data_IF_108991289999
#
_entry.id   IF_108991289999
#
_cell.length_a   1.000
_cell.length_b   1.000
_cell.length_c   1.000
_cell.angle_alpha   90.00
_cell.angle_beta   90.00
_cell.angle_gamma   90.00
#
_symmetry.space_group_name_H-M   'P 1'
#
loop_
_entity.id
_entity.type
_entity.pdbx_description
1 polymer ?
#
# COMPACT_ATOMS: atom_id res chain seq x y z
N UNK A 1 19.30 -1.06 -20.65
CA UNK A 1 20.42 -2.49 -20.85
C UNK A 1 20.12 -3.30 -19.92
N UNK A 2 19.64 -3.14 -18.79
CA UNK A 2 19.60 -4.44 -17.49
C UNK A 2 18.30 -5.23 -17.99
N UNK A 3 17.43 -4.28 -18.28
CA UNK A 3 16.04 -4.88 -18.41
C UNK A 3 16.27 -5.92 -19.44
N UNK A 4 16.83 -5.96 -20.41
CA UNK A 4 17.40 -6.64 -21.82
C UNK A 4 17.94 -8.21 -21.52
N UNK A 5 18.95 -7.91 -20.56
CA UNK A 5 19.54 -8.78 -20.06
C UNK A 5 18.79 -9.87 -18.93
N UNK A 6 17.79 -9.04 -18.45
CA UNK A 6 17.04 -9.81 -17.10
C UNK A 6 16.20 -10.64 -18.07
N UNK A 7 15.68 -10.33 -18.89
CA UNK A 7 14.47 -10.93 -20.09
C UNK A 7 15.36 -11.86 -20.39
N UNK A 8 16.64 -11.69 -21.21
CA UNK A 8 17.11 -12.90 -22.21
C UNK A 8 17.52 -13.40 -21.11
N UNK A 9 17.80 -13.57 -19.58
CA UNK A 9 18.32 -14.80 -18.73
C UNK A 9 17.14 -15.86 -18.53
N UNK A 10 16.15 -14.91 -17.54
CA UNK A 10 15.36 -15.47 -17.12
C UNK A 10 13.82 -15.77 -17.72
N UNK A 11 13.16 -15.19 -18.39
CA UNK A 11 12.21 -15.39 -19.69
C UNK A 11 12.66 -14.97 -20.74
N UNK A 12 13.13 -15.15 -21.55
CA UNK A 12 13.67 -15.40 -22.87
C UNK A 12 12.46 -15.58 -24.26
N UNK A 13 11.61 -16.50 -23.57
CA UNK A 13 10.22 -16.78 -24.56
C UNK A 13 8.84 -16.33 -23.75
N UNK A 14 8.60 -15.86 -22.94
CA UNK A 14 7.97 -15.15 -22.06
C UNK A 14 7.96 -14.08 -21.47
N UNK A 15 6.48 -13.69 -20.74
CA UNK A 15 6.52 -12.10 -20.22
C UNK A 15 7.08 -12.51 -18.42
N UNK A 16 7.24 -10.98 -17.99
CA UNK A 16 7.85 -10.96 -16.76
C UNK A 16 6.71 -11.88 -16.17
N UNK A 17 5.37 -11.59 -16.43
CA UNK A 17 4.15 -12.38 -15.69
C UNK A 17 4.40 -13.73 -15.50
N UNK A 18 4.91 -14.45 -16.73
CA UNK A 18 5.14 -15.70 -16.46
C UNK A 18 6.19 -16.37 -16.51
N UNK A 19 6.99 -15.65 -15.67
CA UNK A 19 8.69 -16.25 -15.55
C UNK A 19 8.31 -17.35 -14.45
N UNK A 20 8.96 -18.43 -13.99
CA UNK A 20 9.36 -19.09 -12.90
C UNK A 20 10.52 -18.13 -12.00
N UNK A 21 10.60 -18.44 -11.05
CA UNK A 21 12.06 -18.19 -10.11
C UNK A 21 13.26 -19.06 -10.85
N UNK A 22 13.41 -20.25 -11.11
CA UNK A 22 14.10 -20.90 -11.58
C UNK A 22 14.99 -21.37 -10.44
N UNK A 23 15.94 -22.13 -10.46
CA UNK A 23 16.15 -23.12 -9.40
C UNK A 23 17.92 -22.03 -8.89
N UNK A 24 18.63 -21.44 -9.96
CA UNK A 24 19.86 -20.45 -8.82
C UNK A 24 19.45 -19.18 -9.74
N UNK A 25 18.27 -18.18 -9.13
CA UNK A 25 18.09 -16.67 -9.55
C UNK A 25 18.92 -16.24 -8.42
N UNK A 26 19.46 -14.74 -9.23
CA UNK A 26 20.04 -13.88 -8.67
C UNK A 26 18.94 -12.59 -6.93
N UNK A 27 19.96 -12.52 -6.78
CA UNK A 27 19.36 -11.79 -5.54
C UNK A 27 18.21 -10.31 -5.93
N UNK A 28 18.94 -9.74 -7.10
CA UNK A 28 17.76 -8.87 -7.95
C UNK A 28 16.42 -9.36 -8.13
N UNK A 29 16.83 -10.34 -9.16
CA UNK A 29 15.43 -11.46 -9.83
C UNK A 29 14.35 -12.23 -8.63
N UNK A 30 14.99 -12.55 -7.88
CA UNK A 30 14.40 -12.72 -6.78
C UNK A 30 13.43 -11.71 -5.93
N UNK A 31 14.03 -10.61 -5.99
CA UNK A 31 13.30 -9.48 -5.67
C UNK A 31 12.58 -9.19 -6.47
N UNK A 32 12.59 -9.05 -7.76
CA UNK A 32 11.81 -8.64 -8.75
C UNK A 32 10.38 -9.61 -9.29
N UNK A 33 11.16 -10.75 -8.85
CA UNK A 33 10.03 -12.01 -8.92
C UNK A 33 8.94 -11.76 -8.07
N UNK A 34 9.38 -11.62 -6.75
CA UNK A 34 7.88 -11.44 -5.65
C UNK A 34 7.83 -10.18 -5.79
N UNK A 35 8.20 -8.76 -6.45
CA UNK A 35 7.86 -7.31 -6.77
C UNK A 35 6.38 -7.59 -8.01
N UNK A 36 6.63 -8.56 -8.63
CA UNK A 36 5.83 -8.67 -9.80
C UNK A 36 4.58 -9.40 -9.39
N UNK A 37 4.28 -9.57 -8.22
CA UNK A 37 2.78 -9.56 -8.06
C UNK A 37 2.14 -8.34 -7.70
N UNK A 38 2.81 -7.55 -7.63
CA UNK A 38 2.19 -6.17 -7.27
C UNK A 38 2.32 -5.56 -8.69
N UNK A 39 3.27 -5.51 -9.71
CA UNK A 39 2.96 -5.37 -10.86
C UNK A 39 1.46 -6.33 -11.39
N UNK A 40 1.35 -7.36 -11.50
CA UNK A 40 0.42 -8.24 -11.91
C UNK A 40 -1.01 -7.72 -11.40
N UNK A 41 -1.32 -7.04 -10.25
CA UNK A 41 -2.55 -6.37 -9.45
C UNK A 41 -2.51 -5.12 -9.97
N UNK A 42 -1.90 -4.26 -10.66
CA UNK A 42 -2.15 -2.67 -11.12
C UNK A 42 -1.49 -2.48 -12.49
N UNK A 43 -0.99 -3.26 -12.87
CA UNK A 43 -0.65 -3.37 -14.53
C UNK A 43 -1.39 -3.70 -15.51
N UNK A 44 -1.93 -2.96 -16.56
CA UNK A 44 -2.85 -3.79 -17.39
C UNK A 44 -2.21 -2.82 -19.04
N UNK A 45 -2.01 -4.29 -20.31
CA UNK A 45 -1.99 -3.24 -21.11
C UNK A 45 -3.30 -2.51 -22.01
N UNK A 46 -2.84 -1.35 -22.52
CA UNK A 46 -2.92 -0.18 -23.25
C UNK A 46 -3.38 -0.69 -24.32
N UNK A 47 -4.36 -1.35 -25.16
CA UNK A 47 -4.35 -1.92 -26.69
C UNK A 47 -4.33 -0.60 -27.68
N UNK A 48 -2.88 -0.68 -28.56
CA UNK A 48 -2.19 0.05 -29.55
C UNK A 48 -2.78 -0.88 -30.78
N UNK A 49 -2.06 -1.44 -31.58
CA UNK A 49 -1.77 -2.47 -32.38
C UNK A 49 -2.77 -3.34 -32.05
N UNK A 50 -2.95 -4.02 -30.66
CA UNK A 50 -3.26 -5.58 -30.15
C UNK A 50 -1.82 -6.50 -30.69
N UNK A 51 -1.03 -6.66 -31.43
CA UNK A 51 -0.28 -7.55 -31.80
C UNK A 51 0.60 -8.14 -30.98
N UNK A 52 1.26 -7.08 -29.76
CA UNK A 52 2.21 -7.67 -28.51
C UNK A 52 1.37 -8.05 -27.57
N UNK A 53 0.13 -8.30 -27.61
CA UNK A 53 -0.74 -8.52 -26.78
C UNK A 53 -1.20 -9.98 -26.82
N UNK A 54 -1.00 -10.88 -25.84
CA UNK A 54 -1.67 -12.46 -25.95
C UNK A 54 -2.93 -12.80 -25.44
N UNK A 55 -3.83 -12.79 -25.98
CA UNK A 55 -5.27 -12.51 -25.23
C UNK A 55 -5.16 -13.70 -23.98
N UNK A 56 -4.69 -14.73 -23.65
CA UNK A 56 -5.12 -15.28 -22.51
C UNK A 56 -3.56 -15.26 -21.27
N UNK A 57 -2.43 -14.32 -22.20
CA UNK A 57 -1.32 -14.23 -20.75
C UNK A 57 -0.88 -12.95 -20.64
N UNK A 58 -1.60 -12.07 -20.93
CA UNK A 58 -0.99 -10.57 -20.69
C UNK A 58 -2.43 -9.91 -19.96
N UNK A 59 -2.45 -8.77 -19.21
CA UNK A 59 -3.34 -8.44 -18.00
C UNK A 59 -4.18 -7.16 -19.26
N UNK A 60 -5.21 -7.73 -20.18
CA UNK A 60 -5.59 -6.38 -21.20
C UNK A 60 -7.13 -5.75 -20.74
N UNK A 61 -7.91 -6.61 -20.19
CA UNK A 61 -9.06 -6.25 -20.42
C UNK A 61 -9.42 -5.58 -19.19
N UNK A 62 -10.22 -4.72 -19.00
CA UNK A 62 -10.83 -3.89 -17.63
C UNK A 62 -11.14 -4.42 -16.74
N UNK A 63 -11.36 -4.12 -15.90
CA UNK A 63 -11.78 -4.24 -14.65
C UNK A 63 -11.02 -4.07 -13.28
N UNK A 64 -11.69 -4.49 -12.28
CA UNK A 64 -10.70 -4.65 -10.65
C UNK A 64 -9.67 -5.98 -10.81
N UNK A 65 -8.83 -6.16 -9.59
CA UNK A 65 -7.96 -6.24 -9.35
C UNK A 65 -7.68 -7.94 -9.86
N UNK A 66 -8.40 -8.82 -10.24
CA UNK A 66 -8.59 -10.04 -10.66
C UNK A 66 -9.82 -10.56 -11.89
N UNK A 67 -9.98 -9.39 -12.56
CA UNK A 67 -10.78 -9.09 -14.08
C UNK A 67 -9.97 -8.73 -14.78
N UNK A 68 -8.63 -8.57 -15.52
CA UNK A 68 -8.06 -7.78 -16.21
C UNK A 68 -7.51 -8.95 -16.88
N UNK A 69 -7.68 -10.46 -17.01
CA UNK A 69 -7.23 -11.80 -17.44
C UNK A 69 -8.95 -12.38 -17.70
N UNK A 70 -8.03 -12.71 -19.15
CA UNK A 70 -8.80 -13.73 -19.51
C UNK A 70 -9.24 -15.17 -18.75
N UNK A 71 -10.35 -16.15 -17.75
CA UNK A 71 -10.33 -16.91 -17.26
C UNK A 71 -10.34 -17.79 -18.02
N UNK A 72 -9.36 -18.63 -17.51
CA UNK A 72 -9.28 -20.06 -17.76
C UNK A 72 -10.60 -20.97 -17.07
N UNK A 73 -10.37 -22.18 -17.83
CA UNK A 73 -10.33 -22.59 -18.83
C UNK A 73 -11.23 -22.19 -20.11
N UNK A 74 -10.14 -21.96 -21.67
CA UNK A 74 -10.66 -21.16 -22.84
C UNK A 74 -9.98 -22.59 -23.92
N UNK A 75 -10.97 -22.53 -25.26
CA UNK A 75 -11.10 -23.05 -26.52
C UNK A 75 -9.05 -22.82 -26.42
N UNK A 76 -8.85 -24.27 -27.32
CA UNK A 76 -7.47 -24.43 -27.29
C UNK A 76 -6.53 -23.25 -28.38
N UNK A 77 -7.59 -22.88 -29.05
CA UNK A 77 -7.62 -22.02 -30.36
C UNK A 77 -7.69 -20.69 -29.65
N UNK A 78 -7.67 -20.48 -28.70
CA UNK A 78 -7.25 -18.61 -28.10
C UNK A 78 -5.98 -18.51 -27.06
N UNK A 79 -5.60 -19.45 -27.12
CA UNK A 79 -4.33 -19.32 -26.67
C UNK A 79 -2.99 -18.62 -27.32
N UNK A 80 -3.07 -18.95 -28.21
CA UNK A 80 -2.41 -18.63 -29.47
C UNK A 80 -2.87 -17.59 -30.21
N UNK A 81 -3.28 -16.89 -29.54
CA UNK A 81 -4.01 -15.72 -30.13
C UNK A 81 -3.15 -14.46 -29.56
N UNK A 82 -3.09 -13.32 -30.58
CA UNK A 82 -3.79 -11.52 -30.27
C UNK A 82 -4.57 -10.97 -30.06
N UNK A 83 -4.68 -9.89 -29.30
CA UNK A 83 -5.51 -9.09 -29.42
C UNK A 83 -5.76 -8.46 -31.24
N UNK A 84 -4.76 -8.27 -31.45
CA UNK A 84 -4.55 -7.88 -32.91
C UNK A 84 -5.59 -9.09 -33.63
N UNK A 85 -6.04 -10.35 -33.25
CA UNK A 85 -6.73 -11.00 -34.57
C UNK A 85 -8.06 -11.06 -33.50
N UNK A 86 -8.58 -10.33 -32.66
CA UNK A 86 -10.08 -9.85 -32.76
C UNK A 86 -10.43 -8.81 -33.09
N UNK A 87 -9.67 -7.96 -33.39
CA UNK A 87 -9.81 -6.40 -34.20
C UNK A 87 -9.95 -6.78 -35.95
N UNK A 88 -10.85 -5.84 -36.15
CA UNK A 88 -10.90 -5.55 -38.11
C UNK A 88 -9.73 -5.58 -38.63
N UNK A 89 -9.26 -6.00 -39.86
CA UNK A 89 -8.27 -5.64 -40.35
C UNK A 89 -7.60 -4.29 -40.44
N UNK A 90 -8.86 -3.61 -40.95
CA UNK A 90 -8.50 -2.00 -41.53
C UNK A 90 -8.82 -1.16 -40.89
N UNK A 91 -9.71 -1.26 -39.42
CA UNK A 91 -9.61 -0.50 -38.80
C UNK A 91 -9.52 -0.55 -37.50
N UNK A 92 -9.80 0.16 -35.97
CA UNK A 92 -9.62 -0.38 -34.75
C UNK A 92 -10.61 -0.32 -34.19
N UNK A 93 -11.42 -1.65 -34.36
CA UNK A 93 -12.52 -1.80 -33.39
C UNK A 93 -12.41 -3.19 -33.64
N UNK A 94 -13.00 -4.09 -32.60
CA UNK A 94 -13.37 -5.15 -32.05
C UNK A 94 -14.15 -5.93 -33.22
N UNK A 95 -13.84 -7.11 -33.75
CA UNK A 95 -14.73 -7.96 -34.17
C UNK A 95 -15.84 -8.71 -33.41
N UNK A 96 -16.80 -8.45 -33.54
CA UNK A 96 -18.08 -8.62 -32.75
C UNK A 96 -17.84 -9.90 -32.58
N UNK A 97 -18.67 -10.42 -34.55
CA UNK A 97 -18.61 -11.70 -34.70
C UNK A 97 -17.88 -12.77 -33.87
N UNK A 98 -16.36 -12.26 -34.62
CA UNK A 98 -15.25 -13.62 -34.13
C UNK A 98 -15.23 -13.57 -32.88
N UNK A 99 -15.17 -12.47 -31.64
CA UNK A 99 -15.70 -12.30 -30.23
C UNK A 99 -16.46 -13.53 -29.85
N UNK A 100 -17.68 -12.99 -29.81
CA UNK A 100 -18.56 -14.19 -29.48
C UNK A 100 -18.43 -15.31 -29.96
N UNK A 101 -18.46 -15.40 -31.37
CA UNK A 101 -17.87 -16.96 -31.41
C UNK A 101 -16.69 -18.29 -31.38
N UNK A 102 -15.68 -17.43 -30.72
CA UNK A 102 -14.77 -17.57 -29.61
C UNK A 102 -14.80 -17.88 -28.09
N UNK A 103 -15.72 -16.80 -27.64
CA UNK A 103 -15.56 -16.99 -25.85
C UNK A 103 -16.68 -16.97 -25.66
N UNK A 104 -16.83 -17.57 -24.34
CA UNK A 104 -18.59 -17.54 -23.46
C UNK A 104 -19.09 -16.31 -23.22
N UNK A 105 -20.14 -15.51 -23.25
CA UNK A 105 -20.91 -14.68 -23.53
C UNK A 105 -20.54 -13.49 -23.05
N UNK A 106 -20.30 -13.94 -21.25
CA UNK A 106 -19.38 -13.21 -19.99
C UNK A 106 -18.29 -12.71 -20.16
N UNK A 107 -17.07 -13.67 -21.45
CA UNK A 107 -16.03 -13.17 -21.65
C UNK A 107 -15.82 -12.02 -22.38
N UNK A 108 -16.98 -12.29 -23.73
CA UNK A 108 -17.13 -12.17 -24.72
C UNK A 108 -17.50 -10.35 -24.68
N UNK A 109 -18.71 -10.47 -23.38
CA UNK A 109 -18.65 -9.26 -23.43
C UNK A 109 -17.88 -8.27 -22.55
N UNK A 110 -17.34 -9.03 -21.37
CA UNK A 110 -15.50 -8.01 -20.88
C UNK A 110 -14.57 -7.45 -22.36
N UNK A 111 -14.43 -8.45 -23.18
CA UNK A 111 -13.84 -8.37 -24.20
C UNK A 111 -14.08 -7.24 -25.30
N UNK A 112 -15.54 -6.98 -25.79
CA UNK A 112 -15.93 -5.96 -26.16
C UNK A 112 -15.96 -4.65 -25.44
N UNK A 113 -16.41 -4.74 -23.57
CA UNK A 113 -15.97 -3.41 -23.41
C UNK A 113 -14.68 -2.89 -22.92
N UNK A 114 -13.67 -3.99 -23.16
CA UNK A 114 -12.80 -3.10 -23.26
C UNK A 114 -12.14 -1.80 -24.06
N UNK A 115 -12.14 -0.72 -23.65
CA UNK A 115 -11.81 0.60 -24.57
C UNK A 115 -10.55 0.55 -25.86
N UNK A 116 -11.23 0.85 -26.77
CA UNK A 116 -10.12 0.75 -28.49
C UNK A 116 -9.99 2.86 -28.51
N UNK A 117 -9.10 3.02 -28.01
CA UNK A 117 -8.57 4.19 -27.36
C UNK A 117 -7.85 4.92 -29.04
N UNK A 118 -8.17 5.54 -30.10
CA UNK A 118 -7.99 5.78 -31.44
C UNK A 118 -6.50 6.74 -31.36
N UNK A 119 -5.90 7.08 -30.31
CA UNK A 119 -4.94 8.24 -30.54
C UNK A 119 -3.62 6.83 -29.53
N UNK A 120 -3.97 6.21 -29.03
CA UNK A 120 -3.04 4.78 -28.93
C UNK A 120 -2.70 4.13 -29.89
N UNK A 121 -1.40 4.41 -30.56
CA UNK A 121 -0.90 3.35 -31.92
C UNK A 121 -0.46 2.05 -31.73
N UNK A 122 0.48 2.52 -30.40
CA UNK A 122 1.39 1.20 -29.53
C UNK A 122 0.48 0.85 -28.73
N UNK A 123 1.15 -0.84 -28.69
CA UNK A 123 0.62 -1.21 -27.21
C UNK A 123 1.62 -1.27 -26.07
N UNK A 124 0.86 -0.48 -25.52
CA UNK A 124 1.74 -0.45 -23.80
C UNK A 124 1.30 -0.82 -22.80
N UNK A 125 2.14 -0.93 -21.66
CA UNK A 125 2.07 -1.23 -20.19
C UNK A 125 1.46 -0.44 -19.37
N UNK A 126 0.27 -0.45 -18.93
CA UNK A 126 -0.07 1.12 -17.95
C UNK A 126 -0.44 0.81 -16.48
N UNK A 127 0.33 2.24 -15.23
CA UNK A 127 -0.14 1.40 -14.41
C UNK A 127 -2.11 2.21 -13.84
N UNK A 128 -2.27 0.90 -13.33
CA UNK A 128 -4.05 2.20 -13.46
C UNK A 128 -4.13 2.38 -11.81
N UNK A 129 -3.01 2.29 -10.79
CA UNK A 129 -3.82 3.12 -9.59
C UNK A 129 -3.02 4.85 -9.92
N UNK A 130 -2.95 5.44 -10.72
CA UNK A 130 -3.12 6.63 -10.84
C UNK A 130 -3.24 6.98 -12.44
N UNK A 131 -3.51 8.54 -12.12
CA UNK A 131 -4.19 8.97 -13.18
C UNK A 131 -3.23 9.59 -14.64
N UNK A 132 -2.45 9.62 -14.12
CA UNK A 132 -1.01 10.00 -15.12
C UNK A 132 -0.35 8.78 -16.01
N UNK A 133 -1.07 7.71 -15.60
CA UNK A 133 -0.66 5.98 -15.82
C UNK A 133 0.98 5.64 -15.68
N UNK A 134 1.63 6.28 -15.13
CA UNK A 134 2.91 6.00 -14.20
C UNK A 134 2.75 5.27 -13.02
N UNK A 135 3.53 4.26 -12.84
CA UNK A 135 3.96 3.97 -11.73
C UNK A 135 4.83 4.56 -10.94
N UNK A 136 4.73 4.50 -9.63
CA UNK A 136 5.39 5.69 -8.29
C UNK A 136 5.29 4.04 -7.41
N UNK A 137 6.69 4.36 -6.72
CA UNK A 137 6.92 3.71 -5.45
C UNK A 137 5.81 3.76 -4.50
N UNK A 138 5.10 4.90 -4.34
CA UNK A 138 3.99 5.17 -3.54
C UNK A 138 2.49 4.38 -3.86
N UNK A 139 2.27 4.17 -5.08
CA UNK A 139 1.57 3.89 -5.56
C UNK A 139 1.29 2.17 -5.46
N UNK A 140 2.41 1.53 -5.73
CA UNK A 140 2.66 0.26 -5.78
C UNK A 140 3.09 -0.05 -3.97
N UNK A 141 3.23 0.45 -3.04
CA UNK A 141 3.48 0.17 -1.86
C UNK A 141 1.76 0.38 -1.16
N UNK A 142 0.66 1.35 -1.48
CA UNK A 142 -0.61 1.22 -1.24
C UNK A 142 -1.23 0.31 -1.74
N UNK A 143 -0.93 -0.34 -3.06
CA UNK A 143 -1.42 -1.54 -3.58
C UNK A 143 -1.28 -2.78 -3.07
N UNK A 144 0.19 -2.67 -2.71
CA UNK A 144 0.75 -3.94 -2.10
C UNK A 144 -0.06 -4.04 -0.13
N UNK A 145 0.16 -2.64 0.16
CA UNK A 145 -0.39 -2.70 1.56
C UNK A 145 -2.27 -3.49 1.39
N UNK A 146 -2.80 -2.88 0.88
CA UNK A 146 -4.27 -3.47 0.42
C UNK A 146 -4.68 -4.89 0.11
N UNK A 147 -3.50 -5.18 -0.77
CA UNK A 147 -3.97 -6.86 -1.55
C UNK A 147 -2.99 -7.98 -1.04
N UNK A 148 -1.61 -7.84 -0.37
CA UNK A 148 -1.19 -8.81 -0.06
C UNK A 148 -0.90 -8.71 1.28
N UNK A 149 -0.55 -7.51 2.13
CA UNK A 149 -0.85 -7.58 3.54
C UNK A 149 -1.83 -7.27 3.84
N UNK A 150 -2.91 -6.88 3.22
CA UNK A 150 -4.14 -7.03 4.38
C UNK A 150 -4.03 -5.58 4.95
N UNK A 151 -4.81 -4.41 4.58
CA UNK A 151 -4.47 -3.42 5.05
C UNK A 151 -5.32 -3.43 6.29
N UNK A 152 -6.44 -4.06 6.57
CA UNK A 152 -7.10 -3.79 8.04
C UNK A 152 -6.71 -4.10 8.77
N UNK A 153 -5.43 -4.70 9.50
CA UNK A 153 -4.95 -5.45 10.52
C UNK A 153 -3.43 -4.17 10.71
N UNK A 154 -3.29 -3.44 10.35
CA UNK A 154 -1.86 -2.88 10.35
C UNK A 154 -2.34 -0.92 10.35
N UNK A 155 -3.92 -0.85 9.46
CA UNK A 155 -4.57 0.37 10.09
C UNK A 155 -4.84 1.30 11.03
N UNK A 156 -3.99 2.05 11.39
CA UNK A 156 -4.42 2.80 12.41
C UNK A 156 -5.10 4.18 12.42
N UNK A 157 -6.18 3.68 12.23
CA UNK A 157 -6.91 5.53 11.83
C UNK A 157 -6.69 7.03 13.07
N UNK A 158 -6.65 8.05 12.36
CA UNK A 158 -6.08 9.31 13.12
C UNK A 158 -5.83 10.33 12.00
N UNK A 159 -5.14 11.28 12.81
CA UNK A 159 -4.61 12.63 12.46
C UNK A 159 -3.25 12.49 12.00
N UNK A 160 -2.21 11.22 12.01
CA UNK A 160 -0.84 11.38 11.22
C UNK A 160 -0.39 12.21 10.64
N UNK A 161 -1.10 13.30 10.07
CA UNK A 161 -0.41 14.59 9.08
C UNK A 161 -0.54 15.59 10.21
N UNK A 162 -1.13 15.74 11.32
CA UNK A 162 -0.79 16.82 12.37
C UNK A 162 0.37 16.31 13.14
N UNK A 163 0.56 14.82 13.22
CA UNK A 163 2.61 14.46 13.71
C UNK A 163 3.63 15.10 12.89
N UNK A 164 3.35 14.78 11.41
CA UNK A 164 4.46 15.37 10.76
C UNK A 164 4.23 16.88 10.43
N UNK A 165 3.72 17.24 10.77
CA UNK A 165 3.17 18.65 10.96
C UNK A 165 3.89 19.79 12.32
N UNK A 166 4.01 18.86 13.14
CA UNK A 166 4.81 19.63 14.52
C UNK A 166 6.13 20.37 14.27
N UNK A 167 5.44 21.43 14.43
CA UNK A 167 7.00 22.20 14.93
C UNK A 167 8.24 21.26 15.86
N UNK A 168 9.00 19.97 15.43
CA UNK A 168 9.44 19.44 16.33
C UNK A 168 10.55 18.97 15.65
N UNK A 169 12.12 18.74 15.87
CA UNK A 169 12.78 17.77 15.18
C UNK A 169 11.99 16.42 14.51
N UNK A 170 13.07 15.81 13.67
CA UNK A 170 12.22 14.42 13.40
C UNK A 170 12.32 13.19 13.78
N UNK A 171 13.18 13.09 15.04
CA UNK A 171 13.30 12.29 16.22
C UNK A 171 12.41 12.27 16.72
N UNK A 172 11.74 13.33 17.13
CA UNK A 172 10.62 13.93 18.18
C UNK A 172 9.25 13.16 17.38
N UNK A 173 9.14 14.02 16.30
CA UNK A 173 7.76 13.10 15.55
C UNK A 173 7.93 11.39 15.24
N UNK A 174 9.17 11.49 15.36
CA UNK A 174 8.78 9.70 14.88
C UNK A 174 8.37 9.12 16.30
N UNK A 175 9.20 9.40 17.61
CA UNK A 175 9.01 8.66 18.65
C UNK A 175 7.32 8.80 18.79
N UNK A 176 6.42 10.31 18.60
CA UNK A 176 5.25 10.08 18.86
C UNK A 176 4.73 9.67 17.66
N UNK A 177 5.28 9.42 16.31
CA UNK A 177 4.21 8.10 15.39
C UNK A 177 4.75 6.96 16.14
N UNK A 178 5.47 6.23 16.89
CA UNK A 178 5.79 5.17 17.18
C UNK A 178 4.71 4.94 18.35
N UNK A 179 4.53 6.03 19.56
CA UNK A 179 3.42 5.90 21.02
C UNK A 179 2.22 6.11 20.15
N UNK A 180 1.71 6.50 19.04
CA UNK A 180 0.59 6.38 18.28
C UNK A 180 0.57 5.12 17.70
N UNK A 181 1.48 4.11 17.12
CA UNK A 181 1.57 2.66 16.59
C UNK A 181 1.42 1.78 18.18
N UNK A 182 1.49 2.06 19.13
CA UNK A 182 1.84 1.40 20.15
C UNK A 182 2.90 0.61 20.13
N UNK A 183 3.88 1.51 19.64
CA UNK A 183 5.43 0.48 19.49
C UNK A 183 6.01 0.53 20.30
N UNK A 184 5.78 1.25 21.57
CA UNK A 184 7.30 1.46 22.52
C UNK A 184 6.94 0.60 23.19
N UNK A 185 7.94 -0.10 24.21
CA UNK A 185 7.91 -1.30 24.45
C UNK A 185 7.75 -1.25 26.12
N UNK A 186 6.97 -0.35 26.58
CA UNK A 186 6.26 -0.12 27.67
C UNK A 186 6.24 -1.36 28.80
N UNK A 187 6.34 -1.92 29.89
CA UNK A 187 6.42 -2.85 30.97
C UNK A 187 4.87 -3.62 30.40
N UNK A 188 3.76 -2.89 30.26
CA UNK A 188 2.59 -3.59 29.57
C UNK A 188 2.52 -4.19 28.27
N UNK A 189 3.20 -3.44 27.51
CA UNK A 189 3.46 -4.24 26.02
C UNK A 189 4.64 -5.21 26.14
N UNK A 190 5.56 -5.45 27.25
CA UNK A 190 6.17 -6.47 27.31
C UNK A 190 5.63 -7.90 28.14
N UNK A 191 4.74 -7.78 28.65
CA UNK A 191 3.83 -8.70 29.12
C UNK A 191 2.57 -9.03 28.52
N UNK A 192 2.24 -8.65 27.03
CA UNK A 192 1.78 -9.01 26.25
C UNK A 192 2.43 -9.83 25.16
N UNK A 193 3.58 -9.71 25.04
CA UNK A 193 4.53 -10.50 24.71
C UNK A 193 5.07 -11.63 25.58
N UNK A 194 4.49 -11.86 26.54
CA UNK A 194 4.78 -12.85 27.49
C UNK A 194 6.03 -12.85 27.69
N UNK A 195 6.77 -11.59 28.07
CA UNK A 195 7.84 -11.36 28.96
C UNK A 195 7.54 -10.95 30.18
N UNK A 196 8.18 -11.75 31.21
CA UNK A 196 8.07 -11.54 32.72
C UNK A 196 8.65 -10.10 32.92
N UNK A 197 8.56 -9.61 33.73
CA UNK A 197 8.84 -8.29 34.12
C UNK A 197 7.62 -7.75 35.14
N UNK A 198 8.39 -6.50 36.63
CA UNK A 198 7.22 -6.11 36.98
C UNK A 198 6.89 -4.94 36.09
N UNK A 199 5.35 -4.58 36.49
CA UNK A 199 4.57 -3.84 35.25
C UNK A 199 4.40 -2.47 35.94
N UNK A 200 5.14 -1.81 37.43
CA UNK A 200 4.80 -1.13 38.05
C UNK A 200 5.62 0.20 36.70
N UNK A 201 5.32 1.31 37.01
CA UNK A 201 5.82 2.58 36.46
C UNK A 201 7.67 2.93 36.72
N UNK A 202 8.26 2.73 36.35
CA UNK A 202 9.97 2.57 36.61
C UNK A 202 9.93 3.99 37.49
N UNK A 203 9.19 5.18 36.91
CA UNK A 203 9.70 6.56 37.31
C UNK A 203 8.52 7.07 38.62
N UNK A 204 7.27 6.31 38.84
CA UNK A 204 6.49 6.87 39.81
C UNK A 204 6.56 5.71 41.02
N UNK A 205 6.77 4.14 40.33
CA UNK A 205 6.30 2.96 41.07
C UNK A 205 5.43 2.51 41.65
N UNK A 206 4.04 3.36 41.54
CA UNK A 206 2.54 2.86 42.02
C UNK A 206 1.78 2.61 40.79
N UNK A 207 1.73 2.96 39.68
CA UNK A 207 0.81 2.70 38.50
C UNK A 207 1.51 1.86 37.78
N UNK A 208 0.66 0.56 36.94
CA UNK A 208 1.03 0.25 35.93
C UNK A 208 1.39 1.62 34.55
N UNK A 209 3.02 0.66 34.30
CA UNK A 209 3.48 1.27 32.85
C UNK A 209 2.58 0.91 31.56
N UNK A 210 2.32 2.15 31.22
CA UNK A 210 1.55 1.74 29.99
C UNK A 210 1.71 3.29 29.34
N UNK A 211 1.05 3.34 28.19
CA UNK A 211 1.70 4.70 27.43
C UNK A 211 1.10 5.99 27.35
N UNK A 212 -0.62 5.74 28.86
CA UNK A 212 -0.93 6.97 29.28
C UNK A 212 -0.90 7.09 30.37
N UNK A 213 -0.52 6.25 31.08
CA UNK A 213 0.56 6.76 32.19
C UNK A 213 1.83 7.37 32.34
N UNK A 214 2.67 6.83 31.74
CA UNK A 214 3.73 6.99 31.59
C UNK A 214 4.17 8.67 30.88
N UNK A 215 3.34 8.94 30.15
CA UNK A 215 3.34 10.06 29.25
C UNK A 215 2.08 11.25 29.80
N UNK A 216 1.10 10.73 30.42
CA UNK A 216 0.07 12.14 31.12
C UNK A 216 -0.39 11.76 32.23
N UNK A 217 -0.40 10.53 33.07
CA UNK A 217 -1.01 10.48 34.21
C UNK A 217 -0.06 10.49 35.48
N UNK A 218 1.09 10.03 35.22
CA UNK A 218 2.58 9.92 36.29
C UNK A 218 2.69 11.04 36.94
N UNK A 219 2.77 11.32 37.86
CA UNK A 219 3.20 12.20 38.90
C UNK A 219 3.80 13.31 38.09
N UNK A 220 5.46 12.26 38.13
CA UNK A 220 6.75 12.92 37.36
C UNK A 220 6.45 13.82 36.15
N UNK A 221 4.95 13.00 34.88
CA UNK A 221 4.91 13.07 33.99
C UNK A 221 4.18 14.64 33.95
N UNK A 222 3.34 14.50 34.64
CA UNK A 222 2.39 15.91 34.83
C UNK A 222 3.29 17.14 35.61
N UNK A 223 4.06 17.17 36.61
CA UNK A 223 4.91 18.22 37.04
C UNK A 223 5.36 18.56 35.59
N UNK A 224 6.33 17.56 34.80
CA UNK A 224 6.74 18.12 33.50
C UNK A 224 5.72 18.82 32.58
N UNK A 225 4.82 18.57 32.61
CA UNK A 225 3.76 19.27 31.69
C UNK A 225 3.33 20.63 32.22
N UNK A 226 3.62 20.51 33.54
CA UNK A 226 3.31 22.27 33.95
C UNK A 226 4.46 22.92 34.24
N UNK A 227 6.01 22.34 34.39
CA UNK A 227 7.17 22.75 33.94
C UNK A 227 7.38 23.80 32.80
N UNK A 228 6.62 22.96 31.79
CA UNK A 228 6.54 22.76 30.39
C UNK A 228 5.68 24.14 29.83
N UNK A 229 4.71 24.42 30.70
CA UNK A 229 3.62 25.52 30.63
C UNK A 229 2.30 24.86 29.52
N UNK A 230 2.60 23.76 29.52
CA UNK A 230 1.22 23.01 28.90
C UNK A 230 -0.04 22.05 29.49
N UNK A 231 -0.08 22.65 31.03
CA UNK A 231 -1.07 22.03 31.57
C UNK A 231 -2.45 22.72 30.88
N UNK A 232 -2.83 23.14 30.43
CA UNK A 232 -4.15 23.58 30.06
C UNK A 232 -4.38 22.26 28.59
N UNK A 233 -3.32 22.54 27.75
CA UNK A 233 -3.36 21.35 27.02
C UNK A 233 -3.58 19.84 27.86
N UNK A 234 -2.78 19.31 28.60
CA UNK A 234 -2.82 18.23 29.40
C UNK A 234 -4.24 18.00 30.34
N UNK A 235 -4.92 18.85 30.89
CA UNK A 235 -5.97 19.05 31.47
C UNK A 235 -7.66 19.32 30.87
N UNK A 236 -7.29 19.52 29.46
CA UNK A 236 -8.40 19.71 28.15
C UNK A 236 -9.36 18.26 28.38
N UNK A 237 -10.41 18.92 28.71
CA UNK A 237 -11.10 18.01 28.97
C UNK A 237 -11.70 16.77 27.36
N UNK A 238 -11.69 17.56 26.27
CA UNK A 238 -11.66 16.99 24.90
C UNK A 238 -10.77 15.94 24.54
N UNK A 239 -9.16 16.08 25.43
CA UNK A 239 -8.32 15.16 25.40
C UNK A 239 -8.25 13.78 26.18
N UNK A 240 -9.29 13.93 27.27
CA UNK A 240 -8.97 12.99 28.20
C UNK A 240 -9.47 11.70 27.11
N UNK A 241 -9.21 10.76 26.52
CA UNK A 241 -9.18 9.82 25.87
C UNK A 241 -8.63 8.83 26.47
N UNK A 242 -9.41 7.82 26.65
CA UNK A 242 -9.29 6.21 26.98
C UNK A 242 -7.65 5.11 26.72
N UNK A 243 -6.60 6.20 26.07
CA UNK A 243 -5.52 6.12 25.51
C UNK A 243 -5.14 6.94 25.11
N UNK A 244 -3.21 6.29 24.90
CA UNK A 244 -2.59 8.06 24.87
C UNK A 244 -2.38 8.10 23.29
N UNK A 245 -2.83 7.20 22.18
CA UNK A 245 -3.21 8.04 20.59
C UNK A 245 -4.12 8.47 20.33
N UNK A 246 -5.63 8.52 20.65
CA UNK A 246 -6.94 8.95 20.59
C UNK A 246 -6.07 10.60 20.92
N UNK A 247 -5.77 10.23 22.57
CA UNK A 247 -4.96 11.58 22.68
C UNK A 247 -4.86 12.73 22.49
N UNK A 248 -3.19 11.86 21.59
CA UNK A 248 -2.47 12.80 20.46
C UNK A 248 -3.13 13.29 19.47
N UNK A 249 -4.17 12.43 18.69
CA UNK A 249 -4.92 12.72 17.87
C UNK A 249 -5.53 13.82 17.79
N UNK A 250 -6.45 13.89 18.93
CA UNK A 250 -7.08 14.89 19.63
C UNK A 250 -6.37 16.22 19.76
N UNK A 251 -5.19 15.93 20.46
CA UNK A 251 -4.35 17.68 20.44
C UNK A 251 -4.03 17.78 18.97
N UNK A 252 -3.40 17.01 17.81
CA UNK A 252 -3.28 17.01 16.83
C UNK A 252 -4.11 17.71 15.48
N UNK A 253 -5.56 17.61 16.15
CA UNK A 253 -6.83 17.98 15.21
C UNK A 253 -7.18 19.40 16.13
N UNK A 254 -7.14 19.52 17.57
CA UNK A 254 -7.57 21.22 17.79
C UNK A 254 -6.31 22.25 18.10
N UNK A 255 -5.33 21.50 18.45
CA UNK A 255 -3.97 22.52 18.97
C UNK A 255 -3.18 23.03 17.57
N UNK A 256 -2.31 24.13 17.18
CA UNK A 256 -1.85 24.39 16.78
C UNK A 256 -0.27 23.86 16.57
N UNK A 257 0.10 23.78 15.21
CA UNK A 257 1.19 22.60 15.22
C UNK A 257 2.39 23.09 16.43
N UNK A 258 2.47 24.41 16.23
CA UNK A 258 3.70 24.89 17.39
C UNK A 258 3.23 23.85 18.44
N UNK A 259 2.12 24.11 19.34
CA UNK A 259 1.51 23.58 20.42
C UNK A 259 2.04 22.23 20.69
N UNK A 260 1.51 21.64 19.24
CA UNK A 260 1.78 20.25 19.19
C UNK A 260 3.53 20.22 19.37
N UNK A 261 4.34 20.30 18.62
CA UNK A 261 5.54 20.82 18.67
C UNK A 261 6.36 20.49 19.91
N UNK A 262 5.46 21.66 20.60
CA UNK A 262 6.52 21.68 22.16
C UNK A 262 5.74 20.08 22.86
N UNK A 263 4.43 19.36 22.73
CA UNK A 263 4.15 18.69 23.65
C UNK A 263 5.07 17.45 22.53
N UNK A 264 5.35 17.66 21.45
CA UNK A 264 6.11 16.29 21.09
C UNK A 264 7.51 16.08 21.82
N UNK A 265 8.02 17.57 22.17
CA UNK A 265 9.66 17.97 22.76
C UNK A 265 9.52 16.94 23.96
N UNK A 266 8.44 17.66 24.82
CA UNK A 266 8.00 17.23 26.04
C UNK A 266 8.21 15.50 26.24
N UNK A 267 7.58 15.14 25.18
CA UNK A 267 7.29 13.51 25.59
C UNK A 267 8.42 12.87 24.84
N UNK A 268 9.76 13.58 24.67
CA UNK A 268 10.66 13.18 24.02
C UNK A 268 12.09 13.23 24.70
N UNK A 269 11.75 14.33 26.17
CA UNK A 269 12.35 14.52 27.15
C UNK A 269 12.51 13.44 28.03
#
# INVERSE_FOLDING_TARGET
MVAKLIKARYFPRSSLFEAPLGYNPSFAWRSMWHARQILSLGCRWQIGSGENIRVMHDPWLRGTVNKKWVPSPQPAEVYQLSVRNLLHENYKAWNIAKVRNLFSGDVAERILETPLVNSVREDKVVWEEERNVCYSVKSGYKLAMRYIIGSDKYHVAGNWNGIWKAQAPHMARHLLWRLCRGCLPTRYRLLERRVECNLNCPVCDEEIEDEIHIFFRCAVARDSWCAAGLSTVLHNDAYQQSNAMDRIFAMCSNESSAIVGRVTMLLCS
#
